data_IF_435836579495
#
_entry.id   IF_435836579495
#
_cell.length_a   1.000
_cell.length_b   1.000
_cell.length_c   1.000
_cell.angle_alpha   90.00
_cell.angle_beta   90.00
_cell.angle_gamma   90.00
#
_symmetry.space_group_name_H-M   'P 1'
#
loop_
_entity.id
_entity.type
_entity.pdbx_description
1 polymer ?
#
# COMPACT_ATOMS: atom_id res chain seq x y z
N UNK A 1 -19.71 17.17 62.99
CA UNK A 1 -20.23 18.42 61.78
C UNK A 1 -19.94 17.75 60.80
N UNK A 2 -20.60 17.51 60.04
CA UNK A 2 -20.07 16.96 58.57
C UNK A 2 -21.19 18.50 57.56
N UNK A 3 -20.08 19.30 57.38
CA UNK A 3 -20.85 20.45 56.52
C UNK A 3 -20.84 19.56 54.92
N UNK A 4 -22.29 19.45 54.39
CA UNK A 4 -22.41 19.19 53.36
C UNK A 4 -22.30 20.30 51.94
N UNK A 5 -21.45 20.54 51.46
CA UNK A 5 -21.41 21.47 50.51
C UNK A 5 -22.28 20.82 49.03
N UNK A 6 -23.50 21.96 48.85
CA UNK A 6 -24.72 21.26 48.01
C UNK A 6 -23.50 22.34 46.82
N UNK A 7 -23.05 21.39 45.85
CA UNK A 7 -22.71 22.64 44.74
C UNK A 7 -23.67 22.55 43.91
N UNK A 8 -24.07 24.13 44.10
CA UNK A 8 -25.44 24.63 42.96
C UNK A 8 -24.89 24.10 41.42
N UNK A 9 -24.91 23.22 40.84
CA UNK A 9 -24.50 23.09 39.25
C UNK A 9 -25.80 24.27 38.71
N UNK A 10 -25.44 25.35 38.09
CA UNK A 10 -25.80 25.94 37.26
C UNK A 10 -26.34 25.13 35.92
N UNK A 11 -26.99 24.36 35.85
CA UNK A 11 -27.36 23.86 34.74
C UNK A 11 -28.38 24.93 33.63
N UNK A 12 -27.89 26.26 32.97
CA UNK A 12 -28.78 26.90 31.89
C UNK A 12 -28.14 25.97 31.10
N UNK A 13 -29.76 25.80 30.59
CA UNK A 13 -30.23 25.34 29.12
C UNK A 13 -30.62 26.66 28.49
N UNK A 14 -29.41 25.99 27.29
CA UNK A 14 -29.74 27.19 26.45
C UNK A 14 -31.22 27.38 25.47
N UNK A 15 -31.18 28.94 25.63
CA UNK A 15 -32.59 29.55 25.40
C UNK A 15 -32.52 30.05 24.03
N UNK A 16 -33.97 29.85 23.12
CA UNK A 16 -34.38 31.17 22.34
C UNK A 16 -35.56 31.98 22.20
N UNK A 17 -35.86 33.14 21.72
CA UNK A 17 -37.09 33.77 21.49
C UNK A 17 -37.93 33.67 20.22
N UNK A 18 -39.42 33.31 21.00
CA UNK A 18 -40.07 32.73 20.46
C UNK A 18 -41.51 33.95 20.51
N UNK A 19 -42.21 34.48 19.23
CA UNK A 19 -43.46 34.83 19.27
C UNK A 19 -44.67 34.46 19.74
N UNK A 20 -45.24 33.97 20.98
CA UNK A 20 -46.48 32.95 20.99
C UNK A 20 -47.64 33.72 20.00
N UNK A 21 -48.00 32.68 19.26
CA UNK A 21 -49.21 33.20 17.92
C UNK A 21 -50.46 33.55 18.83
N UNK A 22 -50.86 32.69 19.65
CA UNK A 22 -52.13 32.96 20.79
C UNK A 22 -52.20 34.93 21.54
N UNK A 23 -51.22 34.55 22.34
CA UNK A 23 -51.19 35.97 23.33
C UNK A 23 -49.93 37.24 22.81
N UNK A 24 -49.65 36.73 21.16
CA UNK A 24 -48.67 37.55 20.62
C UNK A 24 -47.36 38.57 21.54
N UNK A 25 -47.00 37.72 22.56
CA UNK A 25 -46.13 37.86 23.25
C UNK A 25 -44.70 37.43 23.06
N UNK A 26 -43.75 38.30 23.23
CA UNK A 26 -41.98 37.69 23.00
C UNK A 26 -42.04 36.72 24.66
N UNK A 27 -41.95 35.40 24.16
CA UNK A 27 -41.17 34.74 25.34
C UNK A 27 -39.85 34.07 25.27
N UNK A 28 -39.04 33.70 26.53
CA UNK A 28 -38.06 33.22 26.31
C UNK A 28 -38.25 31.68 26.47
N UNK A 29 -37.98 30.79 25.21
CA UNK A 29 -38.32 29.31 25.16
C UNK A 29 -36.76 28.64 25.48
N UNK A 30 -37.20 27.56 26.11
CA UNK A 30 -36.03 26.13 26.21
C UNK A 30 -35.29 26.08 25.09
N UNK A 31 -34.48 25.56 24.52
CA UNK A 31 -34.53 24.59 23.26
C UNK A 31 -33.72 23.16 23.66
N UNK A 32 -34.27 22.53 22.65
CA UNK A 32 -34.57 21.29 22.24
C UNK A 32 -33.07 20.64 22.37
N UNK A 33 -32.81 19.34 22.78
CA UNK A 33 -31.26 18.94 23.20
C UNK A 33 -31.21 17.62 21.94
N UNK A 34 -29.75 17.26 21.54
CA UNK A 34 -29.57 16.84 20.40
C UNK A 34 -30.22 15.80 20.16
N UNK A 35 -30.69 15.01 19.32
CA UNK A 35 -31.39 13.64 19.23
C UNK A 35 -33.39 14.31 19.14
N UNK A 36 -33.26 15.63 18.89
CA UNK A 36 -35.26 16.09 19.47
C UNK A 36 -34.55 17.07 18.28
N UNK A 37 -36.26 17.73 18.48
CA UNK A 37 -36.62 18.85 17.37
C UNK A 37 -38.10 19.17 18.43
N UNK A 38 -37.93 20.56 18.28
CA UNK A 38 -39.51 21.17 18.91
C UNK A 38 -40.64 21.05 17.68
N UNK A 39 -41.40 20.21 19.24
CA UNK A 39 -43.14 19.80 18.19
C UNK A 39 -43.90 21.24 18.99
N UNK A 40 -43.80 21.56 20.03
CA UNK A 40 -44.59 22.99 20.47
C UNK A 40 -43.64 24.10 20.98
N UNK A 41 -43.76 24.93 20.83
CA UNK A 41 -43.05 26.49 21.11
C UNK A 41 -43.26 26.47 22.52
N UNK A 42 -42.97 27.12 23.13
CA UNK A 42 -43.31 27.40 24.23
C UNK A 42 -44.39 28.21 24.59
N UNK A 43 -45.58 28.35 25.58
CA UNK A 43 -46.11 29.34 25.65
C UNK A 43 -46.02 29.84 27.07
N UNK A 44 -46.73 30.90 28.06
CA UNK A 44 -46.64 31.50 29.18
C UNK A 44 -46.58 30.60 29.85
N UNK A 45 -47.73 29.14 29.93
CA UNK A 45 -47.70 28.42 30.69
C UNK A 45 -47.19 26.72 30.37
N UNK A 46 -46.46 26.68 29.37
CA UNK A 46 -46.05 25.69 28.72
C UNK A 46 -44.67 25.29 28.32
N UNK A 47 -43.65 24.83 29.18
CA UNK A 47 -42.27 24.89 28.20
C UNK A 47 -42.76 24.23 26.79
N UNK A 48 -41.27 24.41 26.23
CA UNK A 48 -41.22 23.55 24.77
C UNK A 48 -41.08 22.07 24.99
N UNK A 49 -41.76 21.64 24.10
CA UNK A 49 -42.12 20.13 23.98
C UNK A 49 -41.16 19.96 23.23
N UNK A 50 -40.40 19.06 23.17
CA UNK A 50 -38.99 18.40 22.34
C UNK A 50 -39.67 16.41 21.95
N UNK A 51 -39.36 16.37 20.72
CA UNK A 51 -40.11 15.09 20.08
C UNK A 51 -38.81 14.56 19.71
N UNK A 52 -38.46 13.52 19.75
CA UNK A 52 -37.32 12.76 19.00
C UNK A 52 -37.03 12.65 17.55
N UNK A 53 -36.35 12.99 17.13
CA UNK A 53 -35.47 12.79 15.48
C UNK A 53 -36.52 11.29 14.87
N UNK A 54 -36.87 11.18 14.23
CA UNK A 54 -37.62 10.23 13.33
C UNK A 54 -36.46 9.40 12.69
N UNK A 55 -36.47 8.57 12.01
CA UNK A 55 -35.38 7.77 11.23
C UNK A 55 -34.94 8.07 10.46
N UNK A 56 -34.24 8.29 9.64
CA UNK A 56 -32.80 8.82 8.92
C UNK A 56 -32.95 10.19 8.84
N UNK A 57 -33.34 10.70 10.51
CA UNK A 57 -33.37 12.17 10.68
C UNK A 57 -32.25 12.35 11.91
N UNK A 58 -31.54 13.75 11.80
CA UNK A 58 -30.62 14.03 13.09
C UNK A 58 -30.93 15.91 13.19
N UNK A 59 -30.74 15.50 15.15
CA UNK A 59 -29.91 17.04 15.42
C UNK A 59 -28.78 16.83 16.45
N UNK A 60 -27.53 17.55 15.83
CA UNK A 60 -26.34 17.52 16.48
C UNK A 60 -26.22 18.10 17.69
N UNK A 61 -26.60 19.28 17.77
CA UNK A 61 -26.73 20.36 18.54
C UNK A 61 -28.30 20.85 19.33
N UNK A 62 -27.90 21.39 20.25
CA UNK A 62 -29.36 21.85 20.94
C UNK A 62 -29.96 22.98 20.26
N UNK A 63 -30.97 22.97 19.85
CA UNK A 63 -31.95 23.55 18.52
C UNK A 63 -32.91 24.09 18.96
N UNK A 64 -34.13 25.07 18.04
CA UNK A 64 -35.26 25.16 18.35
C UNK A 64 -35.84 24.73 16.81
N UNK A 65 -35.56 23.98 16.00
CA UNK A 65 -36.01 23.73 14.97
C UNK A 65 -37.63 22.84 15.05
N UNK A 66 -38.32 22.77 14.22
CA UNK A 66 -39.44 22.42 13.96
C UNK A 66 -40.04 20.89 13.48
N UNK A 67 -38.09 20.84 13.39
CA UNK A 67 -38.42 19.43 12.09
C UNK A 67 -36.61 18.80 12.14
N UNK A 68 -36.51 17.68 12.16
CA UNK A 68 -34.70 17.82 12.54
C UNK A 68 -34.16 17.32 10.64
N UNK A 69 -33.41 17.51 10.77
CA UNK A 69 -32.43 17.41 9.23
C UNK A 69 -32.23 15.97 8.61
N UNK A 70 -32.63 15.85 7.80
CA UNK A 70 -32.02 14.81 7.05
C UNK A 70 -30.82 14.22 6.92
N UNK A 71 -30.73 13.20 6.67
CA UNK A 71 -29.68 12.28 7.03
C UNK A 71 -28.92 12.47 5.19
N UNK A 72 -28.37 13.59 4.71
CA UNK A 72 -28.36 13.69 3.19
C UNK A 72 -27.18 13.64 2.71
N UNK A 73 -26.27 12.56 3.65
CA UNK A 73 -24.52 12.40 3.47
C UNK A 73 -25.36 10.61 3.37
N UNK A 74 -24.93 10.15 2.08
CA UNK A 74 -25.08 9.22 1.07
C UNK A 74 -23.56 8.77 0.53
N UNK A 75 -23.04 7.43 1.23
CA UNK A 75 -21.70 6.94 0.99
C UNK A 75 -21.93 6.62 -1.01
N UNK A 76 -20.91 7.66 -1.86
CA UNK A 76 -21.13 6.76 -3.08
C UNK A 76 -20.05 5.70 -3.32
N UNK A 77 -19.78 5.37 -4.83
CA UNK A 77 -19.07 4.60 -5.36
C UNK A 77 -17.73 4.62 -4.62
N UNK A 78 -16.54 3.37 -3.68
CA UNK A 78 -15.71 3.23 -3.00
C UNK A 78 -15.68 3.86 -1.94
N UNK A 79 -16.53 4.65 -1.53
CA UNK A 79 -16.73 4.91 -0.24
C UNK A 79 -17.37 4.03 0.75
N UNK A 80 -17.23 3.89 1.98
CA UNK A 80 -17.56 3.09 2.95
C UNK A 80 -17.99 4.02 4.19
N UNK A 81 -19.46 3.31 4.65
CA UNK A 81 -19.82 4.23 6.27
C UNK A 81 -19.49 3.73 7.15
N UNK A 82 -18.64 4.84 7.52
CA UNK A 82 -17.94 4.83 8.88
C UNK A 82 -18.73 5.23 10.31
N UNK A 83 -19.77 6.19 9.99
CA UNK A 83 -20.56 6.37 10.72
C UNK A 83 -21.91 6.12 10.76
N UNK A 84 -23.07 5.19 11.16
CA UNK A 84 -23.82 5.30 10.69
C UNK A 84 -24.99 6.58 11.47
N UNK A 85 -25.80 7.39 10.30
CA UNK A 85 -27.00 7.90 10.60
C UNK A 85 -28.03 7.58 12.11
N UNK A 86 -27.77 8.61 12.92
CA UNK A 86 -28.79 8.89 13.71
C UNK A 86 -29.32 9.88 14.38
N UNK A 87 -30.40 9.61 15.76
CA UNK A 87 -30.69 10.89 15.78
C UNK A 87 -29.83 12.09 16.64
N UNK A 88 -28.57 12.25 16.72
CA UNK A 88 -27.71 12.99 16.78
C UNK A 88 -26.51 13.33 15.86
N UNK A 89 -26.39 12.62 14.95
CA UNK A 89 -25.63 12.64 13.92
C UNK A 89 -25.48 12.57 12.15
N UNK A 90 -25.24 12.73 11.81
CA UNK A 90 -25.57 12.90 10.31
C UNK A 90 -24.62 11.51 9.91
N UNK A 91 -24.89 10.34 8.60
CA UNK A 91 -23.88 9.99 8.16
C UNK A 91 -22.52 10.37 7.46
N UNK A 92 -21.38 9.65 7.74
CA UNK A 92 -20.15 9.82 7.69
C UNK A 92 -19.53 8.69 6.62
N UNK A 93 -18.88 9.31 5.75
CA UNK A 93 -18.35 8.47 4.67
C UNK A 93 -17.12 8.51 4.50
N UNK A 94 -16.45 7.68 3.80
CA UNK A 94 -15.09 7.91 3.81
C UNK A 94 -14.50 6.80 2.44
N UNK A 95 -13.35 7.03 2.11
CA UNK A 95 -12.83 6.29 0.94
C UNK A 95 -12.01 4.67 1.57
N UNK A 96 -12.80 4.06 0.95
CA UNK A 96 -12.80 2.16 1.07
C UNK A 96 -10.95 1.94 0.68
N UNK A 97 -10.30 0.96 1.91
CA UNK A 97 -8.68 0.69 1.90
C UNK A 97 -8.63 0.57 0.29
N UNK A 98 -7.23 1.28 0.33
CA UNK A 98 -6.40 1.42 -0.97
C UNK A 98 -7.02 2.67 -2.04
N UNK A 99 -7.66 3.66 -1.41
CA UNK A 99 -8.32 4.90 -2.27
C UNK A 99 -8.09 5.42 -1.11
N UNK A 100 -7.79 7.34 -1.48
CA UNK A 100 -7.53 8.49 -0.79
C UNK A 100 -8.70 9.58 -1.35
N UNK A 101 -9.21 10.18 -0.55
CA UNK A 101 -10.11 11.35 -0.86
C UNK A 101 -9.47 12.68 -1.48
N UNK A 102 -9.48 12.80 -2.65
CA UNK A 102 -9.12 14.21 -3.23
C UNK A 102 -10.52 14.83 -4.06
N UNK A 103 -10.15 15.91 -3.52
CA UNK A 103 -11.59 16.52 -3.84
C UNK A 103 -12.73 15.87 -3.47
N UNK A 104 -14.07 15.93 -4.25
CA UNK A 104 -15.19 15.01 -4.06
C UNK A 104 -15.10 13.35 -4.34
N UNK A 105 -13.75 12.87 -4.92
CA UNK A 105 -13.61 11.93 -5.42
C UNK A 105 -12.64 10.96 -4.24
N UNK A 106 -13.16 9.22 -4.81
CA UNK A 106 -11.98 8.82 -4.08
C UNK A 106 -11.34 8.26 -5.11
N UNK A 107 -9.53 8.71 -4.97
CA UNK A 107 -8.74 8.43 -5.97
C UNK A 107 -8.11 7.08 -5.46
N UNK A 108 -7.55 6.13 -6.49
CA UNK A 108 -6.80 4.95 -5.99
C UNK A 108 -5.28 5.25 -5.45
N UNK A 109 -5.07 4.79 -4.48
CA UNK A 109 -3.63 5.28 -4.06
C UNK A 109 -2.34 4.96 -5.14
N UNK A 110 -1.35 5.53 -5.38
CA UNK A 110 -0.52 5.72 -6.36
C UNK A 110 0.40 4.34 -5.57
N UNK A 111 1.05 3.70 -6.67
CA UNK A 111 2.05 2.73 -6.67
C UNK A 111 3.36 3.10 -6.61
N UNK A 112 4.91 2.69 -5.91
CA UNK A 112 5.86 2.98 -6.00
C UNK A 112 6.64 2.08 -6.99
N UNK A 113 7.00 2.59 -7.79
CA UNK A 113 7.66 1.43 -8.77
C UNK A 113 9.01 0.77 -8.52
N UNK A 114 9.36 -0.39 -9.41
CA UNK A 114 10.67 -1.01 -8.41
C UNK A 114 11.76 0.38 -8.57
N UNK A 115 12.79 0.60 -7.76
CA UNK A 115 13.70 0.87 -7.11
C UNK A 115 13.27 2.44 -6.07
N UNK A 116 11.84 2.00 -5.61
CA UNK A 116 11.43 2.98 -4.59
C UNK A 116 10.22 2.23 -4.29
N UNK A 117 9.84 2.74 -2.98
CA UNK A 117 9.70 1.94 -1.70
C UNK A 117 8.73 2.93 -1.64
N UNK A 118 6.98 2.70 -0.53
CA UNK A 118 6.51 3.32 0.47
C UNK A 118 6.79 3.82 1.64
N UNK A 119 7.41 5.49 1.79
CA UNK A 119 8.02 5.90 2.56
C UNK A 119 6.89 6.35 3.52
N UNK A 120 5.62 6.49 3.00
CA UNK A 120 4.24 7.12 3.88
C UNK A 120 3.57 6.15 3.13
N UNK A 121 2.67 5.03 3.89
CA UNK A 121 1.17 4.72 3.62
C UNK A 121 -0.03 5.22 3.08
N UNK A 122 -0.66 4.94 2.42
CA UNK A 122 -1.76 6.09 1.83
C UNK A 122 -2.99 5.92 2.83
N UNK A 123 -3.43 6.57 2.79
CA UNK A 123 -4.67 6.62 3.71
C UNK A 123 -5.95 7.30 3.55
N UNK A 124 -6.69 7.36 4.16
CA UNK A 124 -8.51 7.64 3.33
C UNK A 124 -8.15 9.33 3.28
N UNK A 125 -7.42 9.47 3.23
CA UNK A 125 -7.41 11.06 3.26
C UNK A 125 -6.41 11.52 2.15
N UNK A 126 -5.06 10.83 2.13
CA UNK A 126 -3.77 11.01 1.99
C UNK A 126 -3.02 9.98 0.68
N UNK A 127 -2.47 10.27 -0.57
CA UNK A 127 -2.04 9.53 -1.48
C UNK A 127 -0.61 8.31 -0.88
N UNK A 128 -0.51 7.56 -1.26
CA UNK A 128 1.01 6.67 -0.70
C UNK A 128 2.20 7.84 -1.35
N UNK A 129 3.24 8.08 -0.71
CA UNK A 129 4.11 8.60 -0.68
C UNK A 129 5.25 7.42 -1.14
N UNK A 130 5.71 8.18 -2.04
CA UNK A 130 6.86 6.81 -2.53
C UNK A 130 8.32 7.53 -2.03
N UNK A 131 9.63 7.13 -2.07
CA UNK A 131 11.18 7.48 -1.80
C UNK A 131 11.90 6.37 -2.67
N UNK A 132 12.58 6.69 -3.46
CA UNK A 132 14.11 6.26 -3.49
C UNK A 132 14.64 4.99 -2.32
N UNK A 133 14.90 3.70 -2.90
CA UNK A 133 15.47 3.20 -2.04
C UNK A 133 17.01 3.41 -1.96
N UNK A 134 17.62 3.65 -0.59
CA UNK A 134 18.75 4.24 0.49
C UNK A 134 19.85 2.70 -0.34
N UNK A 135 20.79 3.23 -0.38
CA UNK A 135 21.95 2.68 -0.16
C UNK A 135 21.81 0.79 1.04
N UNK A 136 21.43 -0.27 0.34
CA UNK A 136 21.60 -1.38 1.09
C UNK A 136 19.93 -1.93 1.58
N UNK A 137 19.23 -1.00 0.29
CA UNK A 137 18.09 -1.46 0.54
C UNK A 137 17.55 -1.52 -0.89
N UNK A 138 16.38 -2.14 -1.25
CA UNK A 138 15.81 -2.57 -3.03
C UNK A 138 14.04 -2.59 -2.46
N UNK A 139 13.79 -2.72 -3.86
CA UNK A 139 12.51 -2.89 -4.03
C UNK A 139 12.44 -3.58 -5.32
N UNK A 140 11.48 -4.65 -5.77
CA UNK A 140 11.67 -5.22 -7.19
C UNK A 140 10.40 -4.85 -8.07
N UNK A 141 9.30 -4.61 -7.01
CA UNK A 141 7.50 -4.54 -7.30
C UNK A 141 7.14 -3.57 -7.23
N UNK A 142 6.46 -3.49 -8.34
CA UNK A 142 5.30 -2.15 -8.09
C UNK A 142 4.14 -2.27 -6.90
N UNK A 143 4.22 -1.75 -5.96
CA UNK A 143 3.55 -1.57 -4.87
C UNK A 143 3.15 -0.53 -4.03
N UNK A 144 1.63 -0.11 -3.49
CA UNK A 144 1.42 1.27 -2.71
C UNK A 144 1.49 0.51 -1.23
N UNK A 145 1.99 -0.57 -1.16
CA UNK A 145 1.94 -0.64 0.58
C UNK A 145 3.68 -1.21 0.56
N UNK A 146 4.44 -1.98 0.17
CA UNK A 146 5.91 -2.33 0.22
C UNK A 146 6.78 -1.35 -0.04
N UNK A 147 7.71 -0.94 1.76
CA UNK A 147 8.75 -0.73 1.63
C UNK A 147 9.85 -1.02 1.16
N UNK A 148 10.69 -0.33 1.09
CA UNK A 148 12.21 -0.57 0.38
C UNK A 148 12.85 -1.68 1.60
N UNK A 149 13.11 -2.94 0.84
CA UNK A 149 13.50 -4.13 1.89
C UNK A 149 15.14 -4.43 1.84
N UNK A 150 15.45 -4.21 3.18
CA UNK A 150 17.54 -4.38 3.75
C UNK A 150 17.70 -5.43 2.67
N UNK A 151 18.74 -5.28 2.13
CA UNK A 151 19.60 -6.27 1.24
C UNK A 151 20.10 -7.38 2.17
N UNK A 152 19.87 -8.79 1.46
CA UNK A 152 20.46 -9.82 2.53
C UNK A 152 21.63 -9.90 2.68
N UNK A 153 21.92 -10.47 3.76
CA UNK A 153 23.37 -10.65 3.84
C UNK A 153 23.81 -11.94 3.73
N UNK A 154 24.83 -12.33 2.74
CA UNK A 154 25.45 -13.78 2.74
C UNK A 154 26.16 -14.62 3.34
N UNK A 155 26.97 -13.26 4.56
CA UNK A 155 27.89 -14.27 5.39
C UNK A 155 27.13 -14.52 6.77
N UNK A 156 26.19 -14.48 7.08
CA UNK A 156 25.21 -14.51 8.10
C UNK A 156 23.91 -15.86 7.44
N UNK A 157 23.94 -16.22 6.25
CA UNK A 157 23.78 -17.93 5.85
C UNK A 157 24.65 -18.40 5.18
N UNK A 158 26.13 -18.18 5.68
CA UNK A 158 27.24 -18.88 5.34
C UNK A 158 27.74 -18.99 3.81
N UNK A 159 27.20 -18.05 2.96
CA UNK A 159 27.50 -18.28 1.95
C UNK A 159 28.34 -16.57 1.41
N UNK A 160 29.01 -17.04 0.15
CA UNK A 160 29.08 -15.69 -0.57
C UNK A 160 28.34 -14.82 -1.25
N UNK A 161 28.60 -13.83 -1.46
CA UNK A 161 27.91 -12.31 -2.70
C UNK A 161 28.30 -13.13 -4.21
N UNK A 162 27.03 -13.82 -4.41
CA UNK A 162 27.29 -13.62 -6.34
C UNK A 162 26.97 -12.40 -6.92
N UNK A 163 26.09 -11.42 -6.94
CA UNK A 163 25.62 -10.71 -7.48
C UNK A 163 25.31 -9.45 -6.55
N UNK A 164 26.31 -8.25 -6.23
CA UNK A 164 25.87 -6.83 -5.72
C UNK A 164 24.43 -6.51 -5.83
N UNK A 165 23.88 -6.62 -4.75
CA UNK A 165 22.40 -5.54 -4.75
C UNK A 165 22.76 -4.27 -5.29
N UNK A 166 21.31 -3.90 -5.78
CA UNK A 166 20.96 -2.33 -5.80
C UNK A 166 19.38 -2.07 -5.43
N UNK A 167 19.21 -0.84 -5.38
CA UNK A 167 17.74 -0.01 -5.71
C UNK A 167 16.50 -0.75 -6.09
N UNK A 168 16.77 -1.59 -7.58
CA UNK A 168 15.86 -2.55 -7.81
C UNK A 168 15.75 -4.01 -7.85
N UNK A 169 16.78 -4.99 -6.98
CA UNK A 169 16.86 -5.94 -6.86
C UNK A 169 17.87 -6.55 -5.69
N UNK A 170 17.89 -7.42 -5.05
CA UNK A 170 18.36 -7.85 -3.53
C UNK A 170 19.78 -8.59 -3.85
N UNK A 171 20.51 -8.34 -3.21
CA UNK A 171 22.16 -8.99 -3.11
C UNK A 171 21.76 -10.89 -3.26
N UNK A 172 22.07 -11.24 -4.06
CA UNK A 172 22.16 -12.41 -4.83
C UNK A 172 23.08 -13.36 -4.18
N UNK A 173 22.78 -14.53 -3.47
CA UNK A 173 23.99 -15.53 -3.10
C UNK A 173 24.47 -16.90 -2.98
N UNK A 174 25.42 -17.50 -2.76
CA UNK A 174 25.71 -18.60 -3.61
C UNK A 174 26.83 -19.76 -2.29
N UNK A 175 26.83 -20.56 -2.29
CA UNK A 175 27.41 -21.85 -1.80
C UNK A 175 28.42 -21.96 -3.23
N UNK A 176 28.17 -21.62 -4.33
CA UNK A 176 28.92 -22.36 -5.43
C UNK A 176 30.37 -21.74 -5.38
N UNK A 177 31.47 -22.57 -5.34
CA UNK A 177 32.54 -22.39 -5.02
C UNK A 177 33.29 -22.42 -4.06
N UNK A 178 32.54 -22.93 -2.87
CA UNK A 178 32.92 -22.97 -1.52
C UNK A 178 33.59 -24.28 -1.26
N UNK A 179 34.55 -24.23 -0.91
CA UNK A 179 35.38 -25.66 -0.44
C UNK A 179 34.35 -25.76 1.11
N UNK A 180 34.08 -26.85 0.38
CA UNK A 180 32.68 -28.21 1.34
C UNK A 180 34.11 -28.73 3.05
N UNK A 181 33.92 -27.65 4.12
CA UNK A 181 34.57 -27.82 5.39
C UNK A 181 34.21 -29.26 5.66
N UNK A 182 34.10 -30.26 5.29
CA UNK A 182 33.58 -32.14 5.90
C UNK A 182 32.19 -32.68 5.01
N UNK A 183 32.75 -33.72 4.42
CA UNK A 183 32.10 -35.24 4.77
C UNK A 183 30.57 -35.79 4.28
N UNK A 184 30.63 -36.28 3.15
CA UNK A 184 29.49 -37.11 2.79
C UNK A 184 28.16 -36.97 3.32
N UNK A 185 27.88 -36.96 1.83
CA UNK A 185 26.24 -37.20 1.33
C UNK A 185 25.60 -36.76 0.04
N UNK A 186 25.16 -37.64 -0.76
CA UNK A 186 24.36 -37.36 -1.78
C UNK A 186 24.16 -36.52 -3.28
N UNK A 187 23.72 -37.17 -4.07
CA UNK A 187 23.61 -36.55 -6.00
C UNK A 187 23.97 -34.72 -5.19
N UNK A 188 25.39 -34.61 -6.32
CA UNK A 188 25.35 -33.37 -5.84
C UNK A 188 24.88 -31.81 -5.95
N UNK A 189 24.63 -31.35 -4.75
CA UNK A 189 23.89 -30.25 -4.62
C UNK A 189 24.73 -28.62 -4.87
N UNK A 190 25.49 -29.15 -5.46
CA UNK A 190 26.90 -27.82 -5.78
C UNK A 190 26.12 -27.47 -6.86
N UNK A 191 25.46 -28.83 -8.18
CA UNK A 191 25.57 -28.27 -9.29
C UNK A 191 24.48 -27.05 -9.44
N UNK A 192 22.90 -27.59 -9.09
CA UNK A 192 21.80 -26.20 -9.44
C UNK A 192 22.23 -25.17 -8.41
N UNK A 193 22.70 -25.32 -7.74
CA UNK A 193 23.29 -23.87 -7.32
C UNK A 193 24.27 -23.06 -7.93
N UNK A 194 25.31 -24.15 -8.32
CA UNK A 194 26.13 -23.35 -9.32
C UNK A 194 25.40 -22.62 -10.78
N UNK A 195 24.88 -23.37 -10.82
CA UNK A 195 23.92 -23.48 -12.57
C UNK A 195 23.24 -21.57 -12.18
N UNK A 196 22.22 -21.75 -10.94
CA UNK A 196 21.92 -20.62 -10.43
C UNK A 196 22.72 -19.27 -10.49
N UNK A 197 23.75 -19.34 -9.68
CA UNK A 197 24.09 -18.03 -9.58
C UNK A 197 25.09 -17.98 -10.89
N UNK A 198 24.94 -18.58 -11.96
CA UNK A 198 25.58 -18.46 -13.06
C UNK A 198 24.47 -17.38 -14.00
N UNK A 199 23.40 -18.02 -13.75
CA UNK A 199 21.76 -17.56 -14.30
C UNK A 199 22.04 -15.94 -13.90
N UNK A 200 22.06 -15.72 -12.77
CA UNK A 200 21.76 -14.78 -11.53
C UNK A 200 22.96 -13.86 -12.31
N UNK A 201 24.02 -14.37 -12.05
CA UNK A 201 25.67 -13.45 -12.35
C UNK A 201 25.35 -12.80 -14.10
N UNK A 202 24.89 -13.78 -14.96
CA UNK A 202 25.08 -13.33 -16.31
C UNK A 202 23.81 -12.53 -16.74
N UNK A 203 22.41 -12.52 -15.86
CA UNK A 203 21.29 -11.50 -16.32
C UNK A 203 21.61 -10.21 -15.66
N UNK A 204 22.18 -9.84 -14.55
CA UNK A 204 22.96 -8.88 -14.04
C UNK A 204 23.54 -8.00 -14.34
N UNK A 205 24.91 -8.59 -14.98
CA UNK A 205 26.38 -7.84 -15.93
C UNK A 205 25.69 -6.65 -17.08
N UNK A 206 26.69 -6.07 -17.21
CA UNK A 206 26.70 -4.67 -17.79
C UNK A 206 26.14 -5.00 -19.51
N UNK A 207 25.37 -5.79 -19.57
CA UNK A 207 25.02 -6.11 -20.92
C UNK A 207 24.34 -4.75 -21.39
N UNK A 208 24.64 -4.38 -23.05
CA UNK A 208 23.75 -3.07 -23.17
C UNK A 208 22.65 -3.90 -23.73
N UNK A 209 21.16 -3.16 -23.56
CA UNK A 209 19.69 -3.43 -24.27
C UNK A 209 19.81 -4.38 -25.49
N UNK A 210 20.28 -3.95 -26.49
CA UNK A 210 20.47 -4.56 -27.69
C UNK A 210 20.80 -5.99 -27.46
N UNK A 211 22.17 -5.88 -26.57
CA UNK A 211 22.60 -6.99 -26.54
C UNK A 211 21.94 -8.31 -26.19
N UNK A 212 21.43 -7.61 -24.70
CA UNK A 212 20.11 -8.33 -24.14
C UNK A 212 19.23 -9.38 -24.43
N UNK A 213 18.79 -8.03 -25.65
CA UNK A 213 17.83 -8.69 -26.62
C UNK A 213 18.05 -9.42 -27.08
N UNK A 214 19.01 -9.42 -27.95
CA UNK A 214 19.72 -10.61 -28.76
C UNK A 214 19.61 -11.55 -28.62
N UNK A 215 20.64 -11.92 -26.99
CA UNK A 215 20.73 -12.81 -26.34
C UNK A 215 19.57 -13.57 -25.81
N UNK A 216 18.38 -12.85 -25.05
CA UNK A 216 17.07 -13.36 -25.09
C UNK A 216 16.38 -14.04 -26.82
N UNK A 217 16.77 -13.53 -27.52
CA UNK A 217 15.89 -13.78 -28.94
C UNK A 217 16.90 -15.11 -29.06
N UNK A 218 17.91 -15.73 -28.73
CA UNK A 218 18.76 -16.70 -29.07
C UNK A 218 18.60 -17.98 -28.17
N UNK A 219 18.11 -17.38 -26.64
CA UNK A 219 17.69 -18.41 -26.44
C UNK A 219 15.98 -18.70 -26.30
N UNK A 220 15.02 -18.01 -26.66
CA UNK A 220 13.62 -18.14 -26.89
C UNK A 220 12.78 -17.87 -28.83
N UNK A 221 12.60 -18.55 -28.79
CA UNK A 221 11.63 -18.45 -30.16
C UNK A 221 10.00 -17.18 -29.82
N UNK A 222 9.94 -16.21 -30.65
CA UNK A 222 10.10 -15.24 -30.59
C UNK A 222 8.33 -14.92 -30.15
N UNK A 223 8.35 -14.08 -28.81
CA UNK A 223 7.24 -14.17 -28.06
C UNK A 223 6.62 -12.50 -27.78
N UNK A 224 5.77 -12.57 -28.74
CA UNK A 224 5.13 -10.94 -29.36
C UNK A 224 4.65 -10.16 -28.17
N UNK A 225 5.11 -10.25 -26.44
CA UNK A 225 4.38 -9.81 -25.58
C UNK A 225 5.26 -8.23 -25.36
N UNK A 226 4.81 -7.46 -25.07
CA UNK A 226 5.46 -5.87 -24.56
C UNK A 226 7.10 -5.46 -24.01
N UNK A 227 7.72 -5.28 -24.35
CA UNK A 227 9.41 -5.33 -24.52
C UNK A 227 9.47 -4.30 -23.12
N UNK A 228 9.63 -4.75 -22.15
CA UNK A 228 10.29 -3.51 -20.90
C UNK A 228 10.49 -2.50 -21.17
N UNK A 229 10.13 -1.64 -20.53
CA UNK A 229 10.41 -0.07 -20.11
C UNK A 229 11.93 -0.02 -20.13
N UNK A 230 12.04 -0.32 -18.90
CA UNK A 230 13.76 -0.15 -17.83
C UNK A 230 14.53 -1.16 -18.13
N UNK A 231 16.11 -1.03 -17.75
CA UNK A 231 17.17 -1.81 -17.70
C UNK A 231 16.69 -3.20 -16.84
N UNK A 232 15.96 -2.87 -15.26
CA UNK A 232 16.06 -3.72 -14.52
C UNK A 232 14.89 -4.58 -14.65
N UNK A 233 14.08 -4.06 -15.38
CA UNK A 233 12.80 -5.16 -15.57
C UNK A 233 13.24 -6.08 -17.01
N UNK A 234 14.24 -5.83 -17.71
CA UNK A 234 14.74 -6.55 -18.61
C UNK A 234 15.57 -7.64 -18.30
N UNK A 235 16.26 -7.27 -17.06
CA UNK A 235 17.34 -7.94 -16.35
C UNK A 235 16.73 -9.13 -15.40
N UNK A 236 15.47 -8.45 -14.59
CA UNK A 236 14.36 -9.49 -14.35
C UNK A 236 13.96 -10.88 -14.76
N UNK A 237 13.25 -9.69 -16.10
CA UNK A 237 12.64 -10.69 -17.13
C UNK A 237 13.32 -12.26 -17.41
N UNK A 238 14.79 -11.80 -18.03
CA UNK A 238 16.11 -12.40 -18.73
C UNK A 238 16.67 -13.46 -17.30
N UNK A 239 16.27 -12.78 -16.48
CA UNK A 239 16.77 -14.13 -15.11
C UNK A 239 15.74 -14.92 -15.05
N UNK A 240 14.30 -14.42 -14.61
CA UNK A 240 12.97 -15.39 -14.89
C UNK A 240 12.86 -16.50 -15.91
N UNK A 241 13.33 -15.95 -16.87
CA UNK A 241 13.93 -16.74 -18.20
C UNK A 241 14.44 -17.77 -17.94
N UNK A 242 15.78 -17.67 -17.78
CA UNK A 242 16.89 -18.26 -17.67
C UNK A 242 16.39 -19.17 -16.34
N UNK A 243 16.01 -18.97 -15.14
CA UNK A 243 15.68 -19.81 -13.96
C UNK A 243 14.39 -20.57 -14.50
N UNK A 244 13.79 -20.37 -15.06
CA UNK A 244 12.65 -21.18 -15.79
C UNK A 244 13.37 -22.42 -16.80
N UNK A 245 13.61 -22.19 -17.83
CA UNK A 245 14.60 -23.04 -18.19
C UNK A 245 15.49 -24.39 -18.02
N UNK A 246 15.77 -23.57 -16.97
CA UNK A 246 16.74 -24.50 -15.96
C UNK A 246 15.95 -25.67 -15.94
N UNK A 247 14.53 -25.86 -15.07
CA UNK A 247 13.49 -26.44 -14.51
C UNK A 247 13.45 -27.89 -15.51
N UNK A 248 13.93 -27.33 -16.33
CA UNK A 248 13.35 -28.50 -17.73
C UNK A 248 14.80 -29.20 -18.09
N UNK A 249 16.04 -28.73 -17.94
CA UNK A 249 17.25 -28.65 -18.16
C UNK A 249 18.31 -28.60 -18.19
N UNK A 250 19.49 -29.02 -18.16
CA UNK A 250 21.02 -27.95 -17.62
C UNK A 250 21.19 -26.78 -18.65
N UNK A 251 21.18 -25.55 -18.01
CA UNK A 251 21.25 -24.61 -18.58
C UNK A 251 23.06 -24.35 -19.61
N UNK A 252 23.62 -24.58 -18.63
CA UNK A 252 24.76 -24.37 -18.56
C UNK A 252 25.76 -23.85 -19.88
N UNK A 253 25.82 -25.32 -20.78
CA UNK A 253 26.24 -25.26 -22.15
C UNK A 253 25.74 -24.42 -22.90
N UNK A 254 24.17 -24.42 -23.09
CA UNK A 254 23.55 -23.51 -23.97
C UNK A 254 23.52 -21.85 -23.73
N UNK A 255 23.65 -21.37 -22.58
CA UNK A 255 23.49 -19.97 -22.04
C UNK A 255 25.24 -20.11 -22.61
N UNK A 256 26.82 -20.16 -22.54
CA UNK A 256 27.73 -20.41 -23.18
C UNK A 256 27.65 -19.93 -24.23
N UNK A 257 26.95 -20.81 -25.09
CA UNK A 257 27.04 -21.13 -26.31
C UNK A 257 26.07 -19.92 -27.09
N UNK A 258 25.09 -19.43 -26.28
CA UNK A 258 24.36 -17.90 -26.83
C UNK A 258 24.96 -16.78 -26.44
N UNK A 259 25.58 -16.94 -25.26
CA UNK A 259 26.81 -15.27 -24.89
C UNK A 259 27.61 -15.28 -26.23
N UNK A 260 28.51 -16.26 -26.28
CA UNK A 260 29.34 -16.31 -27.66
C UNK A 260 28.66 -16.17 -29.00
N UNK A 261 27.32 -16.68 -29.35
CA UNK A 261 26.77 -16.08 -30.40
C UNK A 261 26.01 -14.81 -30.21
N UNK A 262 25.95 -14.19 -29.05
CA UNK A 262 25.71 -12.87 -29.09
C UNK A 262 26.63 -11.90 -28.73
N UNK A 263 27.90 -12.19 -29.20
CA UNK A 263 29.03 -11.78 -29.12
C UNK A 263 29.06 -10.73 -28.05
N UNK A 264 29.34 -11.66 -26.60
CA UNK A 264 29.23 -10.97 -25.21
C UNK A 264 30.27 -12.06 -25.01
N UNK A 265 31.78 -12.49 -25.50
CA UNK A 265 32.68 -13.33 -25.24
C UNK A 265 33.40 -12.62 -24.01
N UNK A 266 33.59 -11.48 -23.57
CA UNK A 266 33.90 -11.14 -22.13
C UNK A 266 33.30 -11.48 -21.35
N UNK A 267 31.75 -11.78 -21.02
CA UNK A 267 30.94 -12.44 -20.00
C UNK A 267 31.31 -13.84 -19.94
N UNK A 268 31.17 -14.58 -21.10
CA UNK A 268 31.40 -15.84 -20.71
C UNK A 268 32.86 -16.45 -20.73
N UNK A 269 33.82 -15.10 -20.51
CA UNK A 269 35.25 -15.55 -20.15
C UNK A 269 35.06 -15.75 -18.77
N UNK A 270 34.49 -14.79 -18.29
CA UNK A 270 34.29 -14.42 -17.05
C UNK A 270 33.43 -15.47 -15.91
N UNK A 271 32.24 -15.73 -16.89
CA UNK A 271 31.50 -16.87 -16.23
C UNK A 271 32.11 -18.45 -16.11
N UNK A 272 33.09 -18.70 -17.05
CA UNK A 272 33.98 -19.94 -17.40
C UNK A 272 34.80 -19.95 -16.09
N UNK A 273 36.05 -18.64 -15.58
CA UNK A 273 36.63 -18.18 -14.57
C UNK A 273 36.10 -18.68 -13.42
N UNK A 274 34.84 -17.84 -12.87
CA UNK A 274 33.62 -18.02 -12.19
C UNK A 274 33.68 -19.24 -11.44
N UNK A 275 33.01 -19.94 -12.02
CA UNK A 275 32.62 -21.07 -12.19
C UNK A 275 33.11 -22.30 -12.09
N UNK A 276 34.40 -22.01 -12.89
CA UNK A 276 35.10 -23.47 -13.33
C UNK A 276 34.90 -24.16 -14.39
N UNK A 277 34.38 -23.58 -15.34
CA UNK A 277 33.85 -24.14 -16.48
C UNK A 277 34.95 -24.42 -17.71
#
# INVERSE_FOLDING_TARGET
LLLLLAKLSCSTHPVYLWRDAASNEQLTCQRCPPGTFVKHHCTREQPTRCEPCPDLHYTQYWNYLEKCRYCNVICGERQVEVQQCNSTHNRVCQCQEGYYSETEFCVRHSKCPPGFGVEKLGTPFENTQCSACPHGFFSSSTSSTKPCQPHQDCEQQGKVVNVEGNQYHDTLCTSCGQERSNGTQGPAPGDEDCEQAMIDFVAYQNIPIKKLKRLQQILEHPSRKQAPRTRAAMQEKFRAFLTHLREGHPVTQELLVALRTAKLHSIEEQVRRRFLL
#
